data_IF_562509599429
#
_entry.id   IF_562509599429
#
_cell.length_a   1.000
_cell.length_b   1.000
_cell.length_c   1.000
_cell.angle_alpha   90.00
_cell.angle_beta   90.00
_cell.angle_gamma   90.00
#
_symmetry.space_group_name_H-M   'P 1'
#
loop_
_entity.id
_entity.type
_entity.pdbx_description
1 polymer ?
#
# COMPACT_ATOMS: atom_id res chain seq x y z
N UNK A 1 15.96 21.77 -1.93
CA UNK A 1 15.47 20.45 -1.72
C UNK A 1 15.47 19.48 -0.56
N UNK A 2 16.71 19.24 0.25
CA UNK A 2 16.70 18.91 1.84
C UNK A 2 16.10 18.44 2.77
N UNK A 3 15.66 19.84 2.78
CA UNK A 3 14.01 20.03 3.95
C UNK A 3 12.57 18.67 3.23
N UNK A 4 12.59 18.58 1.96
CA UNK A 4 11.53 17.48 1.59
C UNK A 4 12.29 16.46 1.90
N UNK A 5 13.44 15.94 2.01
CA UNK A 5 13.54 14.98 1.75
C UNK A 5 12.90 13.51 3.23
N UNK A 6 13.01 14.49 4.43
CA UNK A 6 12.50 13.64 5.39
C UNK A 6 10.88 13.34 4.87
N UNK A 7 10.26 14.88 4.69
CA UNK A 7 8.60 14.79 4.68
C UNK A 7 8.19 13.00 3.51
N UNK A 8 8.80 13.08 2.39
CA UNK A 8 8.74 12.30 1.29
C UNK A 8 9.05 10.92 1.97
N UNK A 9 9.82 10.67 2.57
CA UNK A 9 10.53 9.47 3.73
C UNK A 9 9.23 8.97 4.78
N UNK A 10 8.61 10.25 5.27
CA UNK A 10 7.19 9.41 6.28
C UNK A 10 6.37 9.39 5.42
N UNK A 11 5.90 10.27 3.98
CA UNK A 11 5.02 9.89 3.07
C UNK A 11 5.18 8.34 2.63
N UNK A 12 6.15 8.01 2.43
CA UNK A 12 6.07 6.68 1.98
C UNK A 12 5.74 5.65 2.69
N UNK A 13 5.82 5.95 3.87
CA UNK A 13 5.81 4.91 5.32
C UNK A 13 4.33 5.02 5.42
N UNK A 14 3.67 6.40 5.05
CA UNK A 14 1.93 6.27 5.30
C UNK A 14 1.34 5.77 3.84
N UNK A 15 1.41 6.04 2.87
CA UNK A 15 1.29 5.00 1.64
C UNK A 15 1.70 3.43 2.12
N UNK A 16 2.29 3.04 2.67
CA UNK A 16 2.32 1.29 2.94
C UNK A 16 1.56 1.29 3.80
N UNK A 17 1.28 2.21 5.34
CA UNK A 17 -0.03 1.62 5.72
C UNK A 17 -1.25 2.14 5.23
N UNK A 18 -1.46 2.99 4.42
CA UNK A 18 -2.72 3.24 3.81
C UNK A 18 -3.30 1.72 2.60
N UNK A 19 -2.03 1.32 1.90
CA UNK A 19 -2.07 0.33 1.29
C UNK A 19 -2.89 -0.93 1.75
N UNK A 20 -2.45 -1.28 3.03
CA UNK A 20 -3.53 -2.01 3.78
C UNK A 20 -4.56 -1.77 4.34
N UNK A 21 -4.98 -0.66 4.41
CA UNK A 21 -6.19 -0.96 4.47
C UNK A 21 -7.16 -0.69 3.20
N UNK A 22 -6.93 -0.34 2.02
CA UNK A 22 -7.64 -0.92 0.50
C UNK A 22 -8.16 -2.41 0.58
N UNK A 23 -7.75 -3.60 0.53
CA UNK A 23 -8.78 -4.86 0.62
C UNK A 23 -10.09 -4.62 1.47
N UNK A 24 -9.95 -3.71 3.20
CA UNK A 24 -10.91 -3.75 3.72
C UNK A 24 -12.03 -3.28 3.46
N UNK A 25 -12.16 -2.22 2.17
CA UNK A 25 -13.58 -1.68 1.57
C UNK A 25 -14.02 -2.45 1.09
N UNK A 26 -13.27 -3.37 -0.05
CA UNK A 26 -13.72 -4.31 -1.48
C UNK A 26 -14.44 -5.20 -0.26
N UNK A 27 -13.78 -6.16 0.66
CA UNK A 27 -14.42 -6.72 1.65
C UNK A 27 -16.04 -6.50 2.06
N UNK A 28 -16.00 -5.36 3.00
CA UNK A 28 -16.99 -4.73 3.51
C UNK A 28 -18.42 -4.45 2.10
N UNK A 29 -17.63 -3.97 0.79
CA UNK A 29 -18.79 -3.96 0.12
C UNK A 29 -19.43 -5.50 -0.92
N UNK A 30 -18.48 -6.49 -0.33
CA UNK A 30 -18.99 -7.94 -0.53
C UNK A 30 -19.60 -8.48 0.42
N UNK A 31 -19.66 -7.59 1.79
CA UNK A 31 -20.24 -8.58 2.74
C UNK A 31 -21.43 -7.53 2.60
N UNK A 32 -21.90 -6.48 2.18
CA UNK A 32 -23.27 -5.77 1.91
C UNK A 32 -23.02 -4.81 3.19
N UNK A 33 -21.64 -4.59 3.71
CA UNK A 33 -21.90 -3.75 5.52
C UNK A 33 -21.00 -2.27 5.15
N UNK A 34 -21.73 -1.99 4.46
CA UNK A 34 -21.10 -0.49 3.93
C UNK A 34 -21.17 0.51 5.03
N UNK A 35 -22.29 0.45 5.83
CA UNK A 35 -22.83 1.40 7.03
C UNK A 35 -21.85 1.28 8.12
N UNK A 36 -20.87 0.63 7.88
CA UNK A 36 -19.82 0.05 8.92
C UNK A 36 -18.30 1.08 8.39
N UNK A 37 -18.62 0.75 6.83
CA UNK A 37 -16.99 2.03 6.58
C UNK A 37 -17.56 3.47 6.26
N UNK A 38 -19.07 3.43 5.63
CA UNK A 38 -19.08 5.00 6.07
C UNK A 38 -18.81 5.69 7.50
N UNK A 39 -19.35 5.20 8.05
CA UNK A 39 -19.64 5.72 9.82
C UNK A 39 -17.69 5.84 10.64
N UNK A 40 -16.99 4.50 10.09
CA UNK A 40 -15.49 4.50 9.95
C UNK A 40 -15.07 5.65 9.57
N UNK A 41 -14.66 6.38 7.92
CA UNK A 41 -14.75 7.08 7.56
C UNK A 41 -14.92 8.82 7.50
N UNK A 42 -16.67 8.83 8.61
CA UNK A 42 -16.57 9.60 9.12
C UNK A 42 -15.81 10.13 10.20
N UNK A 43 -15.58 9.25 11.03
CA UNK A 43 -14.80 9.30 12.29
C UNK A 43 -13.74 9.72 11.98
N UNK A 44 -12.59 9.02 11.19
CA UNK A 44 -11.44 9.07 10.38
C UNK A 44 -11.01 10.31 10.15
N UNK A 45 -11.68 11.33 9.64
CA UNK A 45 -12.09 12.31 8.74
C UNK A 45 -12.28 13.56 9.62
N UNK A 46 -12.90 13.47 10.88
CA UNK A 46 -12.56 14.16 12.16
C UNK A 46 -11.65 14.32 12.94
N UNK A 47 -10.57 12.94 13.04
CA UNK A 47 -8.99 12.59 13.59
C UNK A 47 -8.55 12.98 12.75
N UNK A 48 -8.59 13.32 11.55
CA UNK A 48 -7.57 14.02 10.50
C UNK A 48 -7.35 15.95 10.85
N UNK A 49 -8.52 15.88 10.56
CA UNK A 49 -8.26 17.98 10.72
C UNK A 49 -7.77 18.10 11.82
N UNK A 50 -8.08 17.91 12.76
CA UNK A 50 -7.18 18.32 14.22
C UNK A 50 -5.57 17.77 14.29
N UNK A 51 -5.10 16.58 13.91
CA UNK A 51 -3.74 16.55 13.32
C UNK A 51 -3.08 17.11 12.65
N UNK A 52 -3.79 17.46 11.62
CA UNK A 52 -2.77 18.19 10.70
C UNK A 52 -2.95 19.62 10.99
N UNK A 53 -3.89 20.54 11.55
CA UNK A 53 -3.84 21.44 12.20
C UNK A 53 -3.11 21.52 12.95
N UNK A 54 -3.08 21.38 13.96
CA UNK A 54 -2.17 20.90 15.14
C UNK A 54 -0.78 20.65 14.50
N UNK A 55 -0.19 19.77 13.78
CA UNK A 55 1.16 19.26 13.22
C UNK A 55 1.30 20.15 12.35
N UNK A 56 0.68 21.28 12.02
CA UNK A 56 1.27 22.20 10.78
C UNK A 56 1.67 23.67 11.82
N UNK A 57 1.41 23.42 12.93
CA UNK A 57 1.08 24.77 13.99
C UNK A 57 2.71 24.26 14.72
N UNK A 58 2.68 23.27 14.94
CA UNK A 58 4.24 22.69 15.99
C UNK A 58 5.22 22.98 15.20
N UNK A 59 5.11 22.02 13.28
CA UNK A 59 6.50 21.34 13.18
C UNK A 59 6.23 22.22 11.54
N UNK A 60 5.05 22.44 10.87
CA UNK A 60 5.30 23.00 9.48
C UNK A 60 4.92 21.52 9.16
N UNK A 61 5.22 21.77 7.52
CA UNK A 61 5.62 20.35 6.84
C UNK A 61 6.05 19.00 7.48
N UNK A 62 6.78 19.37 8.03
CA UNK A 62 7.28 17.83 9.08
C UNK A 62 6.02 17.41 9.59
N UNK A 63 6.03 18.59 10.59
CA UNK A 63 4.39 18.58 11.61
C UNK A 63 3.04 17.64 11.50
N UNK A 64 2.84 18.45 9.80
CA UNK A 64 1.69 17.77 9.31
C UNK A 64 1.83 16.37 9.02
N UNK A 65 2.97 16.33 9.04
CA UNK A 65 3.51 14.65 8.09
C UNK A 65 3.49 13.39 9.08
N UNK A 66 3.99 14.11 10.31
CA UNK A 66 3.91 13.12 11.13
C UNK A 66 2.53 13.11 11.89
N UNK A 67 1.47 14.01 12.19
CA UNK A 67 0.28 14.40 12.46
C UNK A 67 -0.70 12.97 11.31
N UNK A 68 -0.01 13.01 10.22
CA UNK A 68 -1.05 12.24 9.35
C UNK A 68 -0.63 10.79 9.70
N UNK A 69 0.58 10.02 9.62
CA UNK A 69 1.38 8.90 10.24
C UNK A 69 0.26 8.66 11.40
N UNK A 70 1.03 9.49 12.38
CA UNK A 70 -0.28 9.15 13.35
C UNK A 70 -1.38 8.73 13.54
N UNK A 71 -2.24 9.34 13.27
CA UNK A 71 -3.48 9.28 12.56
C UNK A 71 -3.38 8.10 11.44
N UNK A 72 -3.00 7.64 10.64
CA UNK A 72 -2.67 6.70 9.57
C UNK A 72 -2.82 5.24 10.68
N UNK A 73 -1.49 5.18 11.80
CA UNK A 73 -1.29 4.03 12.55
C UNK A 73 -3.13 3.58 13.25
N UNK A 74 -3.66 4.75 13.85
CA UNK A 74 -4.55 4.46 15.15
C UNK A 74 -5.22 4.13 14.02
N UNK A 75 -5.95 4.29 12.68
CA UNK A 75 -6.44 4.12 12.06
C UNK A 75 -6.54 2.72 11.26
N UNK A 76 -5.14 1.93 11.44
CA UNK A 76 -4.92 1.36 10.96
C UNK A 76 -5.22 -0.02 11.67
N UNK A 77 -5.11 0.15 13.06
CA UNK A 77 -5.02 -0.79 14.21
C UNK A 77 -6.54 -0.55 14.32
N UNK A 78 -7.51 0.74 14.35
CA UNK A 78 -8.91 0.43 14.82
C UNK A 78 -9.49 -0.19 13.48
N UNK A 79 -8.99 0.22 12.50
CA UNK A 79 -9.76 -0.35 10.77
C UNK A 79 -10.21 -2.70 11.55
N UNK A 80 -9.09 -2.66 12.36
CA UNK A 80 -9.24 -4.17 12.88
C UNK A 80 -10.07 -4.72 13.52
N UNK A 81 -10.32 -3.87 14.55
CA UNK A 81 -11.24 -3.92 15.33
C UNK A 81 -12.50 -3.55 15.29
N UNK A 82 -12.90 -1.99 14.28
CA UNK A 82 -14.17 -2.11 14.01
C UNK A 82 -14.71 -2.44 12.69
N UNK A 83 -14.07 -2.87 11.67
CA UNK A 83 -14.02 -3.14 10.33
C UNK A 83 -14.16 -5.01 10.46
N UNK A 84 -12.65 -5.20 10.74
CA UNK A 84 -12.69 -6.88 10.70
C UNK A 84 -13.30 -7.76 11.27
N UNK A 85 -13.27 -7.23 12.50
CA UNK A 85 -13.53 -8.45 13.60
C UNK A 85 -14.93 -8.90 13.76
N UNK A 86 -15.95 -7.85 13.25
CA UNK A 86 -17.03 -7.97 13.34
C UNK A 86 -17.35 -8.64 12.22
N UNK A 87 -17.28 -8.86 11.04
CA UNK A 87 -17.32 -9.29 10.06
C UNK A 87 -16.40 -10.91 9.61
N UNK A 88 -15.46 -11.00 9.81
CA UNK A 88 -14.91 -12.07 9.74
C UNK A 88 -14.68 -13.03 11.05
N UNK A 89 -14.72 -12.46 12.32
CA UNK A 89 -14.32 -12.98 13.85
C UNK A 89 -12.90 -13.03 13.73
N UNK A 90 -12.87 -13.40 14.84
CA UNK A 90 -10.95 -13.42 15.11
C UNK A 90 -10.10 -14.03 14.28
N UNK A 91 -10.11 -13.66 12.84
CA UNK A 91 -9.14 -14.19 11.87
C UNK A 91 -7.92 -13.28 11.86
N UNK A 92 -7.40 -12.83 13.59
CA UNK A 92 -6.32 -11.95 13.15
C UNK A 92 -5.42 -12.85 12.67
N UNK A 93 -4.57 -14.14 13.03
CA UNK A 93 -3.37 -14.95 12.43
C UNK A 93 -3.87 -14.76 10.78
N UNK A 94 -4.81 -14.99 9.96
CA UNK A 94 -4.97 -15.19 8.38
C UNK A 94 -4.87 -13.17 7.80
N UNK A 95 -5.37 -13.03 8.31
CA UNK A 95 -5.39 -11.33 8.43
C UNK A 95 -3.66 -10.90 8.49
N UNK A 96 -2.89 -11.06 9.16
CA UNK A 96 -1.16 -10.50 9.70
C UNK A 96 -0.57 -11.43 8.25
N UNK A 97 -1.07 -12.79 8.57
CA UNK A 97 -0.18 -13.60 6.84
C UNK A 97 -0.93 -13.21 5.92
N UNK A 98 -1.80 -13.01 5.42
CA UNK A 98 -2.65 -11.79 4.20
C UNK A 98 -1.52 -10.82 4.02
N UNK A 99 -1.34 -9.92 4.84
CA UNK A 99 -0.35 -8.57 4.97
C UNK A 99 1.06 -8.63 4.72
N UNK A 100 1.72 -10.05 5.40
CA UNK A 100 3.34 -10.10 5.27
C UNK A 100 3.13 -10.65 3.72
N UNK A 101 2.98 -11.24 2.79
CA UNK A 101 2.68 -11.70 1.55
C UNK A 101 3.02 -10.49 0.76
N UNK A 102 2.34 -9.56 0.48
CA UNK A 102 2.62 -8.40 -0.07
C UNK A 102 4.16 -7.62 0.07
N UNK A 103 4.34 -7.69 1.44
CA UNK A 103 5.85 -7.19 2.70
C UNK A 103 6.66 -7.66 1.56
N UNK A 104 6.47 -9.10 1.87
CA UNK A 104 7.73 -10.28 1.36
C UNK A 104 8.48 -9.98 -0.07
N UNK A 105 7.16 -9.67 -0.43
CA UNK A 105 6.67 -9.96 -2.26
C UNK A 105 7.72 -8.48 -2.76
N UNK A 106 7.85 -7.44 -1.69
CA UNK A 106 8.35 -6.16 -2.30
C UNK A 106 9.66 -5.61 -1.57
N UNK A 107 10.31 -7.12 -0.69
CA UNK A 107 11.79 -6.59 -0.22
C UNK A 107 13.12 -7.13 -1.52
N UNK A 108 12.68 -7.79 -2.43
CA UNK A 108 13.67 -8.01 -3.38
C UNK A 108 13.28 -6.84 -4.17
N UNK A 109 12.51 -5.96 -4.72
CA UNK A 109 12.46 -4.56 -5.02
C UNK A 109 12.97 -3.83 -4.65
N UNK A 110 13.26 -3.57 -2.81
CA UNK A 110 13.79 -2.30 -2.36
C UNK A 110 15.08 -2.71 -2.39
N UNK A 111 15.84 -3.91 -1.69
CA UNK A 111 16.96 -4.38 -2.36
C UNK A 111 18.16 -4.22 -3.47
N UNK A 112 17.19 -4.62 -4.96
CA UNK A 112 17.63 -3.95 -6.71
C UNK A 112 17.88 -2.63 -6.13
N UNK A 113 16.29 -1.89 -6.30
CA UNK A 113 16.70 0.09 -6.48
C UNK A 113 17.52 0.17 -5.16
N UNK A 114 17.73 -0.20 -4.09
CA UNK A 114 18.80 0.41 -3.28
C UNK A 114 20.77 -0.17 -3.81
N UNK A 115 20.49 -1.20 -4.26
CA UNK A 115 21.63 -1.73 -4.90
C UNK A 115 21.94 -0.92 -6.23
N UNK A 116 21.24 -0.53 -7.35
CA UNK A 116 21.50 0.36 -8.60
C UNK A 116 21.33 1.50 -7.55
N UNK A 117 21.08 2.10 -6.87
CA UNK A 117 21.32 3.38 -6.34
C UNK A 117 22.65 3.76 -5.52
N UNK A 118 23.47 2.98 -5.46
CA UNK A 118 24.80 2.97 -4.83
C UNK A 118 25.38 2.46 -6.13
N UNK A 119 25.58 1.91 -7.23
CA UNK A 119 26.10 1.12 -8.28
C UNK A 119 26.53 2.34 -9.23
N UNK A 120 25.46 2.98 -9.52
CA UNK A 120 25.18 3.94 -10.31
C UNK A 120 25.42 5.57 -10.15
N UNK A 121 25.75 5.86 -8.72
CA UNK A 121 25.83 6.85 -8.30
C UNK A 121 26.97 7.40 -8.53
N UNK A 122 26.84 8.66 -9.51
CA UNK A 122 27.73 9.52 -9.87
C UNK A 122 27.68 9.82 -11.36
N UNK A 123 27.51 8.01 -12.49
CA UNK A 123 27.48 8.03 -13.33
C UNK A 123 26.66 8.27 -14.42
N UNK A 124 25.61 8.69 -13.39
CA UNK A 124 23.77 9.16 -14.80
C UNK A 124 23.85 10.20 -13.99
N UNK A 125 23.13 11.50 -14.77
CA UNK A 125 22.33 12.57 -14.91
C UNK A 125 21.13 11.97 -13.56
N UNK A 126 20.64 12.98 -12.80
CA UNK A 126 19.69 12.28 -11.84
C UNK A 126 18.43 11.82 -12.06
N UNK A 127 17.86 12.49 -13.46
CA UNK A 127 16.67 12.15 -13.76
C UNK A 127 16.84 10.89 -14.22
N UNK A 128 17.86 10.46 -14.81
CA UNK A 128 18.22 9.12 -15.83
C UNK A 128 18.28 8.11 -14.93
N UNK A 129 18.83 7.88 -13.55
CA UNK A 129 19.11 7.44 -12.24
C UNK A 129 17.63 7.03 -12.07
N UNK A 130 17.31 7.73 -11.45
CA UNK A 130 15.77 7.73 -11.10
C UNK A 130 14.46 6.32 -12.23
N UNK A 131 14.95 7.06 -13.39
CA UNK A 131 13.95 6.03 -14.16
C UNK A 131 14.76 4.60 -14.57
N UNK A 132 15.85 4.65 -14.19
CA UNK A 132 16.01 3.21 -13.97
C UNK A 132 16.09 2.53 -12.67
N UNK A 133 15.75 3.20 -12.08
CA UNK A 133 15.60 2.51 -10.61
C UNK A 133 14.50 2.30 -10.73
N UNK A 134 13.11 3.17 -11.25
CA UNK A 134 11.92 2.68 -11.20
C UNK A 134 11.65 1.40 -12.14
N UNK A 135 12.22 1.46 -13.35
CA UNK A 135 12.52 0.31 -14.36
C UNK A 135 12.69 -1.26 -14.12
N UNK A 136 13.81 -0.76 -13.06
CA UNK A 136 14.31 -1.90 -12.30
C UNK A 136 13.31 -2.75 -11.41
N UNK A 137 13.01 -1.95 -10.56
CA UNK A 137 11.80 -1.83 -9.62
C UNK A 137 10.67 -2.59 -9.92
N UNK A 138 10.18 -2.20 -11.60
CA UNK A 138 8.71 -2.62 -11.41
C UNK A 138 9.33 -4.26 -11.88
N UNK A 139 10.77 -4.20 -12.58
CA UNK A 139 10.93 -5.52 -13.13
C UNK A 139 11.26 -7.03 -12.31
N UNK A 140 11.51 -5.79 -11.39
CA UNK A 140 11.79 -6.87 -10.15
C UNK A 140 10.49 -7.58 -9.68
N UNK A 141 10.07 -6.70 -9.46
CA UNK A 141 8.33 -6.94 -8.79
C UNK A 141 7.62 -7.86 -9.70
N UNK A 142 7.61 -7.54 -11.44
CA UNK A 142 6.89 -8.46 -11.95
C UNK A 142 7.37 -10.07 -12.03
N UNK A 143 8.80 -9.84 -11.77
CA UNK A 143 9.56 -11.24 -12.02
C UNK A 143 8.76 -12.14 -10.55
N UNK A 144 9.20 -11.53 -9.22
CA UNK A 144 9.06 -11.78 -8.35
C UNK A 144 7.26 -12.44 -8.04
N UNK A 145 6.52 -11.69 -8.50
CA UNK A 145 5.04 -11.98 -9.15
C UNK A 145 5.13 -13.47 -9.60
N UNK A 146 5.87 -13.58 -10.81
CA UNK A 146 5.87 -14.55 -11.91
C UNK A 146 6.47 -16.25 -11.13
N UNK A 147 7.76 -15.65 -10.26
CA UNK A 147 8.46 -16.79 -9.54
C UNK A 147 7.07 -17.14 -8.23
N UNK A 148 6.82 -16.26 -7.78
CA UNK A 148 6.16 -16.80 -6.99
C UNK A 148 5.07 -18.27 -7.11
N UNK A 149 5.62 -19.36 -6.25
CA UNK A 149 4.45 -19.81 -6.43
C UNK A 149 3.30 -20.05 -5.31
N UNK A 150 2.92 -19.36 -4.49
CA UNK A 150 1.82 -19.30 -3.30
C UNK A 150 0.55 -18.63 -4.03
N UNK A 151 -0.21 -19.74 -3.35
CA UNK A 151 -1.49 -20.05 -3.50
C UNK A 151 -2.80 -18.59 -4.29
N UNK A 152 -2.59 -17.43 -3.27
CA UNK A 152 -3.08 -16.71 -3.43
C UNK A 152 -2.32 -15.77 -5.31
N UNK A 153 -1.38 -15.80 -5.00
CA UNK A 153 -0.66 -15.32 -6.84
C UNK A 153 -1.18 -16.23 -7.88
N UNK A 154 -1.18 -17.40 -7.54
CA UNK A 154 -1.54 -18.59 -8.49
C UNK A 154 -2.97 -17.77 -9.01
N UNK A 155 -3.97 -17.93 -7.70
CA UNK A 155 -5.02 -17.67 -8.03
C UNK A 155 -5.29 -16.19 -8.98
N UNK A 156 -4.74 -15.39 -8.22
CA UNK A 156 -4.75 -14.08 -9.32
C UNK A 156 -4.27 -14.38 -10.72
N UNK A 157 -3.36 -15.06 -10.69
CA UNK A 157 -2.82 -15.26 -12.46
C UNK A 157 -3.94 -16.24 -12.83
N UNK A 158 -4.41 -16.72 -12.18
CA UNK A 158 -6.08 -17.51 -13.09
C UNK A 158 -6.83 -16.90 -13.28
N UNK A 159 -7.15 -16.19 -12.63
CA UNK A 159 -8.57 -15.40 -13.09
C UNK A 159 -8.13 -13.89 -13.87
N UNK A 160 -6.46 -13.54 -14.12
CA UNK A 160 -6.40 -12.52 -14.88
C UNK A 160 -6.72 -13.19 -16.54
N UNK A 161 -6.09 -14.72 -16.75
CA UNK A 161 -6.10 -15.65 -17.90
C UNK A 161 -7.68 -15.61 -18.25
N UNK A 162 -8.24 -15.89 -17.22
CA UNK A 162 -9.65 -16.20 -17.47
C UNK A 162 -10.23 -14.51 -18.32
N UNK A 163 -10.15 -13.69 -17.42
CA UNK A 163 -11.01 -12.37 -17.74
C UNK A 163 -10.17 -12.08 -19.05
N UNK A 164 -8.81 -12.55 -19.60
CA UNK A 164 -8.24 -12.27 -21.24
C UNK A 164 -9.15 -13.37 -21.95
N UNK A 165 -9.28 -14.41 -21.63
CA UNK A 165 -9.94 -15.60 -22.55
C UNK A 165 -11.61 -14.80 -22.76
N UNK A 166 -12.04 -14.45 -21.72
CA UNK A 166 -13.41 -14.33 -22.07
C UNK A 166 -13.66 -12.54 -22.58
N UNK A 167 -12.76 -11.95 -22.59
CA UNK A 167 -12.21 -10.59 -23.81
C UNK A 167 -12.07 -11.08 -24.72
N UNK A 168 -11.49 -12.05 -25.12
CA UNK A 168 -11.32 -12.60 -26.70
C UNK A 168 -12.20 -13.07 -26.87
N UNK A 169 -13.22 -14.25 -26.53
CA UNK A 169 -14.41 -14.76 -26.64
C UNK A 169 -15.18 -13.93 -27.32
N UNK A 170 -15.77 -12.55 -26.75
CA UNK A 170 -16.54 -11.53 -26.85
C UNK A 170 -15.68 -10.44 -27.39
N UNK A 171 -15.00 -10.70 -28.27
CA UNK A 171 -14.55 -9.93 -29.59
C UNK A 171 -14.56 -11.21 -30.97
N UNK A 172 -14.67 -12.23 -30.75
CA UNK A 172 -14.72 -12.74 -31.78
C UNK A 172 -16.21 -13.44 -31.98
N UNK A 173 -17.09 -12.98 -31.49
CA UNK A 173 -19.01 -13.38 -31.33
C UNK A 173 -19.30 -11.71 -31.68
#
# INVERSE_FOLDING_TARGET
WNSIIPVLQLLCVVGLLRSVGNPIGSLLMAKARVDISFKFNVFKTFLFIPAIVIGGQMAGAIGVTLGFLLVQIINTILSYFVMIKPVLGSSYRQYILSLWLPFYLSLPTLGVSYALGIVLKGQLALGMLLAVQIAAGVLAFVVMIVLSRHPLVVEVKRQFCRSEKMKMLLRAG
#
